data_IF_300009942647
#
_entry.id   IF_300009942647
#
_cell.length_a   1.000
_cell.length_b   1.000
_cell.length_c   1.000
_cell.angle_alpha   90.00
_cell.angle_beta   90.00
_cell.angle_gamma   90.00
#
_symmetry.space_group_name_H-M   'P 1'
#
loop_
_entity.id
_entity.type
_entity.pdbx_description
1 polymer ?
#
# COMPACT_ATOMS: atom_id res chain seq x y z
N UNK A 1 -22.29 -25.28 -2.42
CA UNK A 1 -20.78 -26.63 -2.23
C UNK A 1 -19.59 -25.53 -2.56
N UNK A 2 -19.38 -24.62 -3.78
CA UNK A 2 -18.34 -24.11 -4.64
C UNK A 2 -18.32 -22.42 -3.22
N UNK A 3 -19.32 -21.98 -3.30
CA UNK A 3 -19.28 -20.88 -2.47
C UNK A 3 -18.75 -20.87 -0.69
N UNK A 4 -19.28 -22.38 -0.23
CA UNK A 4 -18.30 -22.95 0.90
C UNK A 4 -17.21 -22.77 1.10
N UNK A 5 -16.58 -23.63 0.17
CA UNK A 5 -15.34 -23.77 0.30
C UNK A 5 -14.63 -22.51 -0.20
N UNK A 6 -15.08 -21.48 -0.90
CA UNK A 6 -14.26 -20.13 -1.31
C UNK A 6 -14.48 -19.57 0.20
N UNK A 7 -15.41 -19.39 1.13
CA UNK A 7 -15.79 -18.75 2.48
C UNK A 7 -14.66 -19.28 3.28
N UNK A 8 -14.98 -20.48 3.61
CA UNK A 8 -13.45 -21.50 4.15
C UNK A 8 -12.10 -20.81 3.69
N UNK A 9 -12.01 -21.14 2.82
CA UNK A 9 -10.74 -20.31 1.94
C UNK A 9 -9.94 -19.07 2.11
N UNK A 10 -11.13 -18.10 2.16
CA UNK A 10 -10.73 -16.93 2.74
C UNK A 10 -10.70 -16.70 4.22
N UNK A 11 -11.35 -17.13 5.00
CA UNK A 11 -11.34 -17.48 6.19
C UNK A 11 -10.12 -17.41 7.47
N UNK A 12 -9.40 -18.67 6.27
CA UNK A 12 -7.74 -19.79 6.44
C UNK A 12 -7.07 -18.50 6.19
N UNK A 13 -7.48 -18.02 5.20
CA UNK A 13 -5.87 -16.89 4.27
C UNK A 13 -6.26 -15.56 5.61
N UNK A 14 -7.48 -15.22 5.54
CA UNK A 14 -7.58 -14.02 6.89
C UNK A 14 -6.71 -14.70 8.02
N UNK A 15 -7.02 -15.55 8.75
CA UNK A 15 -6.56 -16.33 9.78
C UNK A 15 -4.97 -15.89 9.85
N UNK A 16 -4.23 -16.38 8.48
CA UNK A 16 -2.79 -16.45 8.53
C UNK A 16 -2.40 -14.96 8.27
N UNK A 17 -2.76 -13.94 7.19
CA UNK A 17 -2.38 -12.59 6.91
C UNK A 17 -2.38 -11.95 8.09
N UNK A 18 -3.31 -12.14 9.10
CA UNK A 18 -2.72 -11.08 10.17
C UNK A 18 -1.69 -11.30 11.49
N UNK A 19 -1.00 -11.77 11.73
CA UNK A 19 0.20 -11.89 12.22
C UNK A 19 1.02 -11.20 10.96
N UNK A 20 1.38 -11.80 9.67
CA UNK A 20 1.77 -10.61 8.68
C UNK A 20 1.72 -9.92 8.50
N UNK A 21 0.28 -9.40 8.45
CA UNK A 21 -0.02 -7.80 8.90
C UNK A 21 0.78 -7.02 9.69
N UNK A 22 0.67 -7.94 10.71
CA UNK A 22 0.72 -7.02 11.86
C UNK A 22 2.23 -7.00 12.13
N UNK A 23 3.40 -7.68 11.62
CA UNK A 23 4.70 -7.65 10.83
C UNK A 23 4.63 -6.45 10.17
N UNK A 24 4.41 -6.41 9.02
CA UNK A 24 4.68 -5.44 7.84
C UNK A 24 4.40 -4.13 8.44
N UNK A 25 3.19 -3.70 9.14
CA UNK A 25 2.99 -2.75 9.80
C UNK A 25 4.07 -2.18 11.13
N UNK A 26 4.78 -3.24 11.97
CA UNK A 26 5.61 -2.87 12.73
C UNK A 26 7.34 -1.93 12.01
N UNK A 27 7.36 -2.39 10.97
CA UNK A 27 8.43 -2.23 9.79
C UNK A 27 7.91 -0.95 9.17
N UNK A 28 6.68 -0.14 8.81
CA UNK A 28 6.15 0.38 8.34
C UNK A 28 5.70 0.68 6.75
N UNK A 29 5.15 -1.32 6.43
CA UNK A 29 4.88 -1.60 5.16
C UNK A 29 3.77 -1.17 5.23
N UNK A 30 3.01 -0.69 4.78
CA UNK A 30 1.23 -0.42 4.47
C UNK A 30 0.71 -1.04 3.69
N UNK A 31 -0.74 -1.13 3.61
CA UNK A 31 -1.65 -1.88 2.48
C UNK A 31 -1.24 -1.57 1.28
N UNK A 32 -1.19 -0.50 0.89
CA UNK A 32 -0.71 0.01 -0.81
C UNK A 32 0.83 -1.11 -1.51
N UNK A 33 1.23 -1.09 -0.18
CA UNK A 33 2.82 -2.04 -0.67
C UNK A 33 1.87 -3.40 -0.37
N UNK A 34 2.21 -4.04 0.34
CA UNK A 34 0.90 -5.49 0.52
C UNK A 34 0.00 -5.44 -1.15
N UNK A 35 -0.63 -4.85 -1.44
CA UNK A 35 -1.61 -5.18 -2.39
C UNK A 35 -0.44 -4.95 -4.08
N UNK A 36 0.42 -4.26 -3.96
CA UNK A 36 1.31 -4.35 -4.98
C UNK A 36 2.21 -5.66 -5.15
N UNK A 37 2.22 -6.26 -4.02
CA UNK A 37 2.59 -7.37 -4.17
C UNK A 37 1.74 -8.63 -4.02
N UNK A 38 0.69 -8.89 -3.68
CA UNK A 38 -0.56 -9.56 -3.79
C UNK A 38 -0.79 -9.61 -5.29
N UNK A 39 -0.82 -8.42 -6.02
CA UNK A 39 -0.74 -8.41 -7.34
C UNK A 39 0.18 -9.06 -8.51
N UNK A 40 1.32 -8.87 -7.59
CA UNK A 40 2.28 -9.57 -8.65
C UNK A 40 2.49 -10.78 -8.18
N UNK A 41 1.78 -11.13 -7.33
CA UNK A 41 1.79 -12.93 -6.46
C UNK A 41 1.12 -13.15 -8.07
N UNK A 42 -0.63 -12.72 -7.78
CA UNK A 42 -1.43 -13.89 -8.69
C UNK A 42 -0.97 -13.31 -10.03
N UNK A 43 -0.16 -12.37 -10.76
CA UNK A 43 -0.04 -12.51 -11.99
C UNK A 43 0.89 -13.28 -12.55
N UNK A 44 1.93 -13.31 -11.81
CA UNK A 44 3.39 -14.54 -11.48
C UNK A 44 2.51 -15.55 -11.96
N UNK A 45 1.39 -16.26 -10.96
CA UNK A 45 0.91 -17.55 -10.88
C UNK A 45 -0.04 -17.96 -11.81
N UNK A 46 -0.57 -16.68 -12.31
CA UNK A 46 -1.16 -16.18 -13.30
C UNK A 46 -0.83 -17.02 -14.75
N UNK A 47 0.43 -16.18 -15.26
CA UNK A 47 1.39 -16.43 -16.22
C UNK A 47 1.73 -17.82 -16.00
N UNK A 48 2.82 -18.48 -15.25
CA UNK A 48 3.29 -19.32 -15.20
C UNK A 48 2.68 -20.30 -14.75
N UNK A 49 1.54 -20.90 -14.34
CA UNK A 49 0.77 -22.11 -13.59
C UNK A 49 -0.24 -22.46 -14.29
N UNK A 50 -1.14 -21.21 -15.28
CA UNK A 50 -2.11 -21.51 -16.29
C UNK A 50 -2.15 -21.47 -17.82
N UNK A 51 -1.10 -21.65 -18.23
CA UNK A 51 -0.03 -21.58 -19.34
C UNK A 51 -0.43 -22.50 -20.05
N UNK A 52 -1.08 -22.65 -21.06
CA UNK A 52 -1.43 -23.44 -22.27
C UNK A 52 -0.19 -23.96 -22.69
N UNK A 53 -0.30 -25.60 -23.54
CA UNK A 53 0.60 -25.72 -24.42
C UNK A 53 2.20 -25.25 -23.86
N UNK A 54 2.55 -25.33 -22.53
CA UNK A 54 4.00 -24.47 -22.07
C UNK A 54 4.33 -23.52 -22.87
N UNK A 55 2.82 -22.70 -23.39
CA UNK A 55 3.21 -21.18 -23.41
C UNK A 55 3.00 -20.52 -21.88
N UNK A 56 3.62 -19.45 -21.64
CA UNK A 56 2.77 -18.56 -20.65
C UNK A 56 1.28 -17.64 -20.96
N UNK A 57 0.72 -18.08 -19.80
CA UNK A 57 -0.63 -16.77 -20.38
C UNK A 57 -0.48 -15.55 -20.75
N UNK A 58 -1.23 -15.26 -21.67
CA UNK A 58 -1.29 -14.34 -22.36
C UNK A 58 -2.07 -12.68 -21.21
N UNK A 59 -1.43 -11.55 -21.31
CA UNK A 59 -2.36 -10.62 -20.97
C UNK A 59 -3.52 -10.27 -20.56
N UNK A 60 -4.20 -10.69 -21.68
CA UNK A 60 -6.11 -10.65 -21.50
C UNK A 60 -6.27 -11.87 -20.84
N UNK A 61 -5.67 -13.03 -20.70
CA UNK A 61 -6.12 -14.07 -19.95
C UNK A 61 -5.78 -14.00 -18.55
N UNK A 62 -4.64 -13.59 -18.65
CA UNK A 62 -4.07 -13.02 -16.74
C UNK A 62 -5.29 -11.89 -15.94
N UNK A 63 -5.30 -10.74 -17.53
CA UNK A 63 -6.10 -9.66 -16.58
C UNK A 63 -7.83 -10.47 -16.37
N UNK A 64 -8.17 -11.58 -17.13
CA UNK A 64 -9.54 -11.84 -16.70
C UNK A 64 -9.54 -12.72 -15.64
N UNK A 65 -8.76 -13.78 -15.53
CA UNK A 65 -8.82 -14.23 -14.46
C UNK A 65 -8.00 -13.98 -13.06
N UNK A 66 -7.30 -12.66 -12.73
CA UNK A 66 -6.98 -11.95 -11.80
C UNK A 66 -8.12 -10.74 -11.32
N UNK A 67 -8.69 -10.20 -12.17
CA UNK A 67 -9.71 -8.90 -11.74
C UNK A 67 -8.72 -7.87 -13.03
N UNK A 68 -7.75 -7.70 -12.71
CA UNK A 68 -6.76 -7.09 -12.61
C UNK A 68 -6.51 -6.13 -14.31
N UNK A 69 -6.33 -4.93 -14.65
CA UNK A 69 -6.55 -4.43 -15.49
C UNK A 69 -5.05 -5.03 -16.66
N UNK A 70 -5.70 -5.32 -18.15
CA UNK A 70 -4.25 -5.15 -19.02
C UNK A 70 -3.19 -4.42 -18.48
N UNK A 71 -3.79 -3.20 -18.45
CA UNK A 71 -1.91 -2.32 -17.82
C UNK A 71 -1.30 -2.55 -16.69
N UNK A 72 -2.19 -2.91 -15.77
CA UNK A 72 -1.41 -3.55 -14.45
C UNK A 72 -0.76 -4.77 -14.93
N UNK A 73 -1.11 -5.86 -14.99
CA UNK A 73 -0.69 -7.02 -15.54
C UNK A 73 0.66 -6.61 -16.64
N UNK A 74 0.57 -5.82 -17.53
CA UNK A 74 1.69 -5.30 -19.04
C UNK A 74 2.60 -4.69 -17.70
N UNK A 75 2.67 -4.00 -17.05
CA UNK A 75 3.41 -3.04 -15.76
C UNK A 75 4.34 -3.80 -15.14
N UNK A 76 3.19 -5.05 -14.34
CA UNK A 76 4.00 -6.12 -13.37
C UNK A 76 4.99 -7.35 -14.51
N UNK A 77 4.71 -7.23 -15.34
CA UNK A 77 5.40 -8.17 -16.07
C UNK A 77 6.49 -7.74 -16.15
N UNK A 78 6.67 -6.59 -16.81
CA UNK A 78 7.73 -5.50 -17.39
C UNK A 78 8.45 -5.62 -16.21
N UNK A 79 8.06 -4.95 -14.68
CA UNK A 79 8.94 -4.86 -13.66
C UNK A 79 9.47 -6.47 -13.29
N UNK A 80 8.73 -7.27 -13.30
CA UNK A 80 9.75 -8.68 -12.54
C UNK A 80 10.83 -9.21 -13.81
N UNK A 81 10.52 -8.98 -15.23
CA UNK A 81 11.53 -9.34 -15.95
C UNK A 81 12.87 -7.98 -16.44
N UNK A 82 12.98 -7.08 -15.78
CA UNK A 82 13.65 -6.15 -15.53
C UNK A 82 14.91 -6.41 -13.94
N UNK A 83 14.00 -7.46 -13.23
CA UNK A 83 15.28 -7.90 -12.11
C UNK A 83 14.85 -6.78 -10.87
N UNK A 84 14.01 -5.55 -11.31
CA UNK A 84 14.16 -4.03 -10.76
C UNK A 84 12.97 -4.61 -9.58
N UNK A 85 13.44 -5.59 -8.59
CA UNK A 85 12.76 -5.88 -7.17
C UNK A 85 13.39 -4.27 -6.12
N UNK A 86 13.28 -3.32 -6.47
CA UNK A 86 12.90 -2.24 -5.54
C UNK A 86 11.63 -1.87 -5.49
N UNK A 87 11.06 -2.52 -4.48
CA UNK A 87 9.64 -2.06 -3.81
C UNK A 87 10.36 -0.97 -3.72
N UNK A 88 9.94 0.19 -4.83
CA UNK A 88 9.58 1.61 -4.48
C UNK A 88 8.71 1.34 -2.98
N UNK A 89 9.53 1.65 -1.98
CA UNK A 89 8.38 2.26 -0.78
C UNK A 89 7.61 3.51 -1.19
N UNK A 90 6.15 3.23 -1.27
CA UNK A 90 5.24 4.42 -1.24
C UNK A 90 5.22 4.79 0.08
N UNK A 91 5.90 5.71 0.55
CA UNK A 91 5.82 6.05 1.85
C UNK A 91 4.29 6.15 2.12
N UNK A 92 4.36 5.71 3.45
CA UNK A 92 3.09 5.55 4.05
C UNK A 92 2.65 7.19 4.22
N UNK A 93 0.96 6.88 4.91
CA UNK A 93 0.32 8.00 5.24
C UNK A 93 1.17 8.86 5.93
N UNK A 94 1.22 8.08 7.19
CA UNK A 94 2.50 8.48 8.11
C UNK A 94 3.79 9.44 8.39
N UNK A 95 4.44 8.29 7.34
CA UNK A 95 5.92 8.89 6.80
C UNK A 95 5.44 9.96 5.89
N UNK A 96 4.53 10.05 5.07
CA UNK A 96 4.43 10.99 4.03
C UNK A 96 3.55 12.39 4.82
N UNK A 97 3.44 12.67 5.96
CA UNK A 97 2.87 13.76 6.96
C UNK A 97 3.89 13.84 7.83
N UNK A 98 4.56 13.13 8.27
CA UNK A 98 6.12 13.77 8.93
C UNK A 98 6.93 13.92 7.57
N UNK A 99 7.09 13.39 6.50
CA UNK A 99 7.85 13.99 5.74
C UNK A 99 7.96 15.98 5.51
N UNK A 100 6.59 15.71 4.92
CA UNK A 100 5.85 17.18 5.27
C UNK A 100 6.03 17.82 5.75
N UNK A 101 5.41 17.97 7.16
CA UNK A 101 6.20 18.48 8.24
C UNK A 101 7.34 18.90 8.67
N UNK A 102 8.45 18.20 8.49
CA UNK A 102 9.75 18.19 8.04
C UNK A 102 9.87 18.94 7.00
N UNK A 103 9.43 19.42 6.10
CA UNK A 103 9.96 20.00 4.55
C UNK A 103 9.13 21.15 4.27
N UNK A 104 7.76 21.29 3.81
CA UNK A 104 6.95 22.08 3.78
C UNK A 104 7.01 23.55 4.02
N UNK A 105 7.43 24.49 4.05
CA UNK A 105 8.07 25.62 4.38
C UNK A 105 6.52 26.34 4.88
N UNK A 106 5.09 25.83 4.99
CA UNK A 106 4.28 26.77 5.63
C UNK A 106 4.25 25.64 7.20
N UNK A 107 4.92 24.68 7.40
CA UNK A 107 4.80 24.11 8.77
C UNK A 107 6.40 24.13 9.30
N UNK A 108 7.66 24.86 9.12
CA UNK A 108 8.95 25.00 9.26
C UNK A 108 8.67 26.06 10.18
N UNK A 109 9.23 26.84 11.11
CA UNK A 109 9.51 28.24 11.69
C UNK A 109 10.74 28.87 10.97
N UNK A 110 10.65 29.60 11.00
CA UNK A 110 11.86 31.03 10.21
C UNK A 110 13.01 30.24 10.22
N UNK A 111 13.62 29.50 11.37
CA UNK A 111 14.83 28.75 11.16
C UNK A 111 14.91 27.62 10.38
N UNK A 112 14.07 27.27 10.13
CA UNK A 112 13.48 25.58 9.02
C UNK A 112 13.58 24.46 10.09
N UNK A 113 12.87 24.87 11.03
CA UNK A 113 12.99 23.83 11.80
C UNK A 113 11.21 23.35 12.34
N UNK A 114 10.79 22.28 12.25
CA UNK A 114 9.31 22.14 12.35
C UNK A 114 8.71 22.68 13.11
N UNK A 115 7.10 23.20 12.79
CA UNK A 115 6.39 24.04 14.25
C UNK A 115 5.75 22.80 15.05
N UNK A 116 5.86 23.56 16.04
CA UNK A 116 5.28 22.62 17.10
C UNK A 116 3.48 22.95 16.97
N UNK A 117 2.55 21.91 16.04
CA UNK A 117 1.44 21.91 15.77
C UNK A 117 0.35 21.58 17.06
N UNK A 118 -0.34 22.66 17.02
CA UNK A 118 -1.66 22.30 17.66
C UNK A 118 -2.57 21.56 17.01
N UNK A 119 -3.38 20.02 18.15
CA UNK A 119 -4.04 19.31 17.45
C UNK A 119 -4.98 19.44 15.97
N UNK A 120 -6.06 20.92 17.13
CA UNK A 120 -6.82 21.61 16.12
C UNK A 120 -7.01 22.86 16.49
N UNK A 121 -7.98 23.47 15.74
CA UNK A 121 -7.95 25.26 16.07
C UNK A 121 -7.76 26.45 14.77
N UNK A 122 -7.22 27.56 15.20
CA UNK A 122 -7.01 28.52 14.06
C UNK A 122 -5.69 28.53 13.89
N UNK A 123 -5.45 28.75 12.46
CA UNK A 123 -4.08 28.37 11.57
C UNK A 123 -3.59 27.29 11.21
N UNK A 124 -1.81 27.03 11.16
CA UNK A 124 -1.56 25.79 10.44
C UNK A 124 -1.37 24.42 11.90
N UNK A 125 -2.68 23.56 11.98
CA UNK A 125 -3.02 22.72 13.16
C UNK A 125 -2.03 21.20 12.31
N UNK A 126 -2.31 20.24 13.00
CA UNK A 126 -2.01 18.83 12.59
C UNK A 126 -3.28 18.23 11.68
N UNK A 127 -4.09 18.65 12.41
CA UNK A 127 -5.95 17.82 11.65
C UNK A 127 -5.30 19.10 10.35
N UNK A 128 -5.13 19.89 9.72
CA UNK A 128 -4.69 20.60 8.78
C UNK A 128 -3.80 19.85 8.04
N UNK A 129 -2.89 19.60 8.09
CA UNK A 129 -1.51 18.74 8.17
C UNK A 129 -2.22 17.34 7.44
N UNK A 130 -2.45 17.04 8.50
CA UNK A 130 -2.92 15.59 7.73
C UNK A 130 -4.19 15.62 6.93
N UNK A 131 -5.38 16.23 6.58
CA UNK A 131 -6.02 16.48 5.67
C UNK A 131 -5.55 16.84 4.46
N UNK A 132 -4.33 17.65 4.49
CA UNK A 132 -3.65 18.26 3.46
C UNK A 132 -2.84 16.83 2.81
N UNK A 133 -2.91 15.74 3.63
CA UNK A 133 -1.28 15.36 3.33
C UNK A 133 -2.01 13.67 3.36
N UNK A 134 -2.68 13.24 3.89
CA UNK A 134 -3.26 11.86 4.53
C UNK A 134 -4.84 11.15 3.92
N UNK A 135 -4.85 12.61 3.10
CA UNK A 135 -6.20 12.57 2.83
C UNK A 135 -7.46 12.12 3.96
N UNK A 136 -8.07 10.43 3.48
CA UNK A 136 -9.30 9.78 3.97
C UNK A 136 -8.88 9.22 5.67
N UNK A 137 -7.37 9.59 6.27
CA UNK A 137 -7.03 9.39 7.51
C UNK A 137 -7.54 10.14 8.21
N UNK A 138 -8.66 9.61 9.65
CA UNK A 138 -8.75 10.60 10.36
C UNK A 138 -7.78 11.04 11.06
N UNK A 139 -7.26 12.57 11.47
CA UNK A 139 -6.56 13.47 12.15
C UNK A 139 -6.05 12.22 13.57
N UNK A 140 -7.32 12.13 14.53
CA UNK A 140 -7.46 11.32 15.47
C UNK A 140 -6.27 9.61 15.15
N UNK A 141 -6.42 9.00 14.22
CA UNK A 141 -6.27 8.26 14.24
C UNK A 141 -4.46 8.03 13.98
N UNK A 142 -4.47 9.29 12.89
CA UNK A 142 -3.00 9.49 12.47
C UNK A 142 -1.99 9.53 13.46
N UNK A 143 -2.62 10.50 14.77
CA UNK A 143 -1.89 11.19 15.62
C UNK A 143 -1.67 9.65 16.53
N UNK A 144 -2.88 8.91 16.82
CA UNK A 144 -1.81 7.46 17.86
C UNK A 144 -0.92 6.84 17.14
N UNK A 145 -0.92 6.57 15.91
CA UNK A 145 -0.03 6.04 15.12
C UNK A 145 1.15 6.60 15.27
N UNK A 146 1.46 7.83 14.90
CA UNK A 146 2.52 8.79 15.23
C UNK A 146 3.20 8.72 16.56
N UNK A 147 2.57 8.24 17.67
CA UNK A 147 2.85 8.37 19.01
C UNK A 147 2.90 6.61 19.54
N UNK A 148 3.45 5.66 18.63
CA UNK A 148 3.66 4.59 18.56
C UNK A 148 5.04 4.23 18.92
#
# INVERSE_FOLDING_TARGET
MQDEIQRQILGAILLVLRPIVRAMLKVGVGYREFSELAKTAFVETATKDYGLRGRPTNISRVAVMTGLTRKEVRRIRTKNDAKKSTVVMKTTPASQVLHRWYTDEEFLTESGSPKSLYFDGDGVTFTYLVRKYAGDVPPGAMRTELNR
#
